data_IF_911576186935
#
_entry.id   IF_911576186935
#
_cell.length_a   1.000
_cell.length_b   1.000
_cell.length_c   1.000
_cell.angle_alpha   90.00
_cell.angle_beta   90.00
_cell.angle_gamma   90.00
#
_symmetry.space_group_name_H-M   'P 1'
#
loop_
_entity.id
_entity.type
_entity.pdbx_description
1 polymer ?
#
# COMPACT_ATOMS: atom_id res chain seq x y z
N UNK A 1 11.63 2.99 8.15
CA UNK A 1 12.81 3.20 7.80
C UNK A 1 13.98 3.58 8.85
N UNK A 2 15.29 3.31 8.94
CA UNK A 2 16.55 3.52 9.56
C UNK A 2 16.73 4.90 9.91
N UNK A 3 16.85 5.58 10.99
CA UNK A 3 17.12 7.26 11.17
C UNK A 3 18.73 7.12 10.88
N UNK A 4 19.20 5.92 11.00
CA UNK A 4 20.63 6.17 10.59
C UNK A 4 21.43 6.38 8.88
N UNK A 5 20.13 6.07 7.92
CA UNK A 5 20.39 6.56 6.98
C UNK A 5 20.23 7.79 6.52
N UNK A 6 19.69 8.99 7.30
CA UNK A 6 19.78 10.34 7.13
C UNK A 6 20.98 11.22 7.21
N UNK A 7 21.56 11.16 6.05
CA UNK A 7 22.55 12.12 5.77
C UNK A 7 22.43 13.85 5.95
N UNK A 8 22.53 14.28 7.69
CA UNK A 8 22.55 15.16 8.58
C UNK A 8 23.18 15.64 9.76
N UNK A 9 22.83 16.61 10.33
CA UNK A 9 23.92 17.23 11.14
C UNK A 9 22.50 16.14 12.00
N UNK A 10 22.97 15.05 13.00
CA UNK A 10 22.02 14.72 14.36
C UNK A 10 22.32 15.69 15.38
N UNK A 11 20.53 15.86 15.62
CA UNK A 11 20.56 16.70 16.25
C UNK A 11 20.68 16.12 17.58
N UNK A 12 21.00 16.67 18.90
CA UNK A 12 21.71 16.28 20.16
C UNK A 12 21.35 15.17 20.87
N UNK A 13 19.99 14.95 20.47
CA UNK A 13 19.30 13.95 21.21
C UNK A 13 18.20 12.99 20.44
N UNK A 14 18.76 13.05 19.29
CA UNK A 14 17.77 12.58 17.97
C UNK A 14 18.47 11.02 18.88
N UNK A 15 17.32 10.20 18.45
CA UNK A 15 17.26 8.44 18.88
C UNK A 15 17.86 7.92 17.26
N UNK A 16 18.38 7.07 17.23
CA UNK A 16 19.01 6.29 16.20
C UNK A 16 18.35 5.39 15.32
N UNK A 17 17.13 4.81 16.36
CA UNK A 17 15.91 4.58 15.15
C UNK A 17 14.54 4.28 16.58
N UNK A 18 13.52 3.89 15.47
CA UNK A 18 12.52 4.38 16.39
C UNK A 18 12.01 3.25 17.29
N UNK A 19 11.65 3.46 18.82
CA UNK A 19 11.35 2.25 19.66
C UNK A 19 9.81 2.06 19.68
N UNK A 20 9.57 0.77 19.12
CA UNK A 20 8.12 0.54 18.95
C UNK A 20 7.43 -0.53 19.90
N UNK A 21 8.29 -0.42 20.73
CA UNK A 21 8.23 -2.04 21.74
C UNK A 21 6.88 -2.16 22.23
N UNK A 22 6.39 -0.76 22.60
CA UNK A 22 4.65 -0.74 23.17
C UNK A 22 3.84 0.20 22.86
N UNK A 23 4.07 0.73 21.10
CA UNK A 23 3.38 1.29 20.49
C UNK A 23 1.95 0.54 19.78
N UNK A 24 1.04 1.36 19.31
CA UNK A 24 0.05 0.37 19.34
C UNK A 24 -0.04 -0.11 17.91
N UNK A 25 -0.12 -1.32 17.12
CA UNK A 25 0.21 -1.68 15.87
C UNK A 25 -1.30 -1.59 14.95
N UNK A 26 -0.60 -1.03 13.99
CA UNK A 26 -1.66 -0.33 12.77
C UNK A 26 -2.99 -1.35 12.35
N UNK A 27 -2.07 -2.59 12.51
CA UNK A 27 -2.99 -4.24 12.11
C UNK A 27 -4.21 -4.02 12.90
N UNK A 28 -3.71 -3.87 14.19
CA UNK A 28 -4.57 -4.01 15.05
C UNK A 28 -5.73 -3.24 15.21
N UNK A 29 -5.15 -1.37 14.52
CA UNK A 29 -6.40 -0.30 14.51
C UNK A 29 -7.01 -0.54 13.34
N UNK A 30 -6.34 -1.45 12.54
CA UNK A 30 -7.23 -1.95 11.08
C UNK A 30 -8.18 -2.52 11.20
N UNK A 31 -8.16 -3.46 12.19
CA UNK A 31 -8.75 -4.97 12.23
C UNK A 31 -10.28 -4.20 13.38
N UNK A 32 -9.74 -3.28 14.08
CA UNK A 32 -11.14 -2.60 14.59
C UNK A 32 -12.33 -1.61 13.96
N UNK A 33 -11.16 -1.36 12.55
CA UNK A 33 -12.30 -0.83 11.91
C UNK A 33 -13.18 -1.87 10.51
N UNK A 34 -12.73 -3.07 11.18
CA UNK A 34 -13.26 -4.23 10.23
C UNK A 34 -12.25 -4.34 8.93
N UNK A 35 -11.21 -4.25 8.55
CA UNK A 35 -10.06 -4.71 7.97
C UNK A 35 -8.98 -5.46 8.67
N UNK A 36 -9.30 -6.76 8.08
CA UNK A 36 -8.59 -8.10 8.62
C UNK A 36 -7.50 -8.60 7.73
N UNK A 37 -5.88 -8.79 7.86
CA UNK A 37 -4.97 -9.10 6.67
C UNK A 37 -5.69 -9.92 5.83
N UNK A 38 -6.29 -11.35 6.00
CA UNK A 38 -6.96 -12.05 5.10
C UNK A 38 -8.38 -10.90 3.87
N UNK A 39 -8.54 -9.92 4.32
CA UNK A 39 -9.41 -9.16 3.83
C UNK A 39 -8.79 -8.76 2.42
N UNK A 40 -7.40 -7.94 3.24
CA UNK A 40 -6.64 -7.26 2.19
C UNK A 40 -6.04 -8.09 1.33
N UNK A 41 -5.64 -9.30 1.81
CA UNK A 41 -5.06 -10.57 1.03
C UNK A 41 -6.11 -10.98 -0.29
N UNK A 42 -7.31 -10.80 0.58
CA UNK A 42 -8.41 -11.62 -0.55
C UNK A 42 -8.61 -10.68 -1.74
N UNK A 43 -8.78 -9.48 -1.29
CA UNK A 43 -9.14 -8.36 -2.36
C UNK A 43 -7.91 -8.05 -3.28
N UNK A 44 -6.80 -8.15 -2.66
CA UNK A 44 -5.65 -8.59 -3.57
C UNK A 44 -5.62 -9.56 -4.91
N UNK A 45 -5.88 -10.95 -4.30
CA UNK A 45 -5.84 -11.78 -4.91
C UNK A 45 -7.05 -11.58 -6.24
N UNK A 46 -7.87 -11.08 -5.59
CA UNK A 46 -9.13 -11.18 -6.86
C UNK A 46 -8.59 -10.58 -8.09
N UNK A 47 -7.83 -9.45 -8.33
CA UNK A 47 -7.13 -8.64 -9.35
C UNK A 47 -5.68 -9.45 -9.87
N UNK A 48 -5.45 -10.71 -9.00
CA UNK A 48 -4.30 -11.52 -9.65
C UNK A 48 -4.29 -12.09 -10.62
N UNK A 49 -3.04 -11.70 -11.58
CA UNK A 49 -2.76 -12.31 -12.96
C UNK A 49 -1.30 -12.61 -12.81
N UNK A 50 -1.41 -14.43 -13.56
CA UNK A 50 0.05 -14.85 -13.06
C UNK A 50 1.04 -14.06 -14.20
N UNK A 51 2.28 -14.07 -13.32
CA UNK A 51 3.42 -13.20 -13.87
C UNK A 51 4.93 -14.02 -13.34
N UNK A 52 6.16 -13.64 -14.43
CA UNK A 52 7.12 -14.44 -13.68
C UNK A 52 7.72 -14.34 -12.03
N UNK A 53 7.81 -14.91 -11.65
CA UNK A 53 8.09 -14.99 -10.25
C UNK A 53 6.92 -15.23 -9.35
N UNK A 54 6.11 -14.85 -9.72
CA UNK A 54 4.35 -14.94 -9.22
C UNK A 54 3.62 -16.27 -10.15
N UNK A 55 4.01 -17.00 -11.16
CA UNK A 55 3.17 -17.93 -11.56
C UNK A 55 1.43 -18.68 -11.35
N UNK A 56 2.08 -18.08 -10.47
CA UNK A 56 0.34 -19.10 -9.05
C UNK A 56 0.04 -18.30 -7.99
N UNK A 57 -1.32 -18.28 -7.49
CA UNK A 57 -2.45 -17.89 -6.94
C UNK A 57 -1.30 -18.32 -5.36
N UNK A 58 -0.81 -18.90 -4.91
CA UNK A 58 0.00 -19.43 -3.80
C UNK A 58 1.46 -18.73 -3.28
N UNK A 59 2.11 -19.03 -4.67
CA UNK A 59 3.14 -17.85 -4.62
C UNK A 59 2.69 -16.22 -4.91
N UNK A 60 1.57 -15.94 -5.69
CA UNK A 60 1.41 -14.73 -5.59
C UNK A 60 1.29 -14.21 -3.46
N UNK A 61 0.18 -15.15 -3.41
CA UNK A 61 -0.23 -15.03 -2.30
C UNK A 61 0.76 -14.95 -0.66
N UNK A 62 1.78 -15.53 -1.34
CA UNK A 62 2.82 -15.48 0.04
C UNK A 62 3.65 -14.20 -0.56
N UNK A 63 3.75 -13.96 -1.39
CA UNK A 63 4.92 -12.61 -1.65
C UNK A 63 3.98 -11.45 -1.36
N UNK A 64 3.04 -11.46 -1.89
CA UNK A 64 2.17 -9.88 -1.32
C UNK A 64 2.19 -10.24 0.05
N UNK A 65 1.56 -10.73 1.16
CA UNK A 65 2.04 -10.89 2.47
C UNK A 65 3.27 -10.72 3.09
N UNK A 66 4.26 -10.76 2.32
CA UNK A 66 5.74 -10.52 2.66
C UNK A 66 5.79 -9.12 2.07
N UNK A 67 5.25 -8.50 1.01
CA UNK A 67 5.34 -7.46 0.95
C UNK A 67 4.10 -6.06 1.88
N UNK A 68 3.15 -6.43 2.23
CA UNK A 68 2.44 -6.10 3.22
C UNK A 68 3.04 -6.16 4.43
N UNK A 69 3.17 -6.88 4.98
CA UNK A 69 4.59 -7.01 5.89
C UNK A 69 5.66 -5.92 6.29
N UNK A 70 6.33 -5.65 5.16
CA UNK A 70 7.27 -5.00 4.65
C UNK A 70 6.81 -3.49 4.61
N UNK A 71 6.08 -3.15 4.32
CA UNK A 71 5.29 -2.15 4.18
C UNK A 71 4.66 -1.10 5.36
N UNK A 72 4.14 -2.18 5.99
CA UNK A 72 3.56 -2.16 7.32
C UNK A 72 4.78 -2.01 8.41
N UNK A 73 5.74 -2.37 8.46
CA UNK A 73 6.88 -2.48 9.25
C UNK A 73 7.35 -0.62 8.94
N UNK A 74 6.86 0.39 8.27
CA UNK A 74 7.25 1.57 8.40
C UNK A 74 6.58 2.60 8.93
N UNK A 75 7.20 3.32 10.42
CA UNK A 75 5.87 3.83 11.14
C UNK A 75 5.44 5.07 10.57
N UNK A 76 6.05 5.88 9.51
CA UNK A 76 5.54 6.83 8.81
C UNK A 76 4.32 6.07 7.59
N UNK A 77 4.36 5.10 7.20
CA UNK A 77 3.07 4.52 6.37
C UNK A 77 1.79 4.36 7.51
N UNK A 78 2.38 3.47 8.46
CA UNK A 78 1.20 3.31 9.57
C UNK A 78 0.58 4.96 10.02
N UNK A 79 1.44 5.82 10.38
CA UNK A 79 0.88 7.00 10.38
C UNK A 79 0.11 7.29 9.46
N UNK A 80 0.58 7.35 8.51
CA UNK A 80 -0.19 7.98 7.34
C UNK A 80 -1.72 7.22 7.05
N UNK A 81 -1.86 6.00 7.16
CA UNK A 81 -2.49 5.24 7.14
C UNK A 81 -3.69 5.16 8.11
N UNK A 82 -3.34 5.41 9.34
CA UNK A 82 -3.80 6.09 10.82
C UNK A 82 -4.72 7.15 10.64
N UNK A 83 -3.84 8.66 9.86
CA UNK A 83 -4.63 9.55 9.35
C UNK A 83 -5.91 9.28 8.24
N UNK A 84 -5.86 8.56 7.30
CA UNK A 84 -6.84 8.21 6.58
C UNK A 84 -8.25 7.12 7.54
N UNK A 85 -7.77 6.12 8.05
CA UNK A 85 -8.82 5.87 9.33
C UNK A 85 -9.21 6.98 10.64
N UNK A 86 -8.19 7.98 10.78
CA UNK A 86 -9.40 8.85 11.48
C UNK A 86 -10.12 9.76 10.97
N UNK A 87 -9.69 10.28 9.79
CA UNK A 87 -10.56 11.23 8.37
C UNK A 87 -11.70 10.56 8.80
N UNK A 88 -12.06 9.12 8.18
CA UNK A 88 -13.11 8.37 8.34
C UNK A 88 -14.44 8.57 8.99
N UNK A 89 -13.57 8.32 10.81
CA UNK A 89 -14.50 8.27 11.60
C UNK A 89 -14.78 9.60 12.22
N UNK A 90 -14.34 10.48 11.43
CA UNK A 90 -14.39 12.33 11.61
C UNK A 90 -15.39 12.36 10.55
N UNK A 91 -15.68 11.76 9.52
CA UNK A 91 -17.08 11.63 7.94
C UNK A 91 -18.02 11.37 9.16
N UNK A 92 -17.89 9.63 9.48
CA UNK A 92 -18.90 9.28 9.96
C UNK A 92 -19.60 9.62 10.93
N UNK A 93 -18.81 11.03 11.84
CA UNK A 93 -19.01 11.72 13.00
C UNK A 93 -19.54 13.11 12.79
N UNK A 94 -19.48 13.46 11.32
CA UNK A 94 -20.39 15.19 11.23
C UNK A 94 -19.08 15.73 11.27
N UNK A 95 -18.32 15.65 11.82
CA UNK A 95 -16.70 16.67 12.24
C UNK A 95 -16.19 17.16 11.36
N UNK A 96 -16.00 16.74 10.08
CA UNK A 96 -15.30 17.19 8.94
C UNK A 96 -15.47 18.49 8.94
N UNK A 97 -13.85 19.48 8.67
CA UNK A 97 -14.16 20.89 8.26
C UNK A 97 -14.44 21.06 6.61
N UNK A 98 -15.40 21.77 7.02
CA UNK A 98 -15.90 22.26 5.45
C UNK A 98 -17.16 21.45 4.88
N UNK A 99 -17.52 20.25 6.04
CA UNK A 99 -18.43 19.05 5.13
C UNK A 99 -19.68 18.54 6.14
N UNK A 100 -20.45 18.56 6.35
CA UNK A 100 -21.42 18.44 6.99
C UNK A 100 -21.56 16.36 6.73
N UNK A 101 -22.16 15.53 8.03
CA UNK A 101 -22.57 14.03 8.11
C UNK A 101 -23.70 14.18 6.91
N UNK A 102 -24.43 14.78 6.68
CA UNK A 102 -25.44 14.09 5.33
C UNK A 102 -24.29 14.53 4.16
N UNK A 103 -23.58 15.79 3.91
CA UNK A 103 -22.79 15.74 2.57
C UNK A 103 -22.17 14.46 2.67
N UNK A 104 -21.54 14.53 3.53
CA UNK A 104 -20.43 12.72 3.62
C UNK A 104 -21.20 11.62 3.24
N UNK A 105 -22.07 11.33 3.97
CA UNK A 105 -23.20 10.60 3.63
C UNK A 105 -23.73 9.97 2.15
N UNK A 106 -23.73 11.02 1.13
CA UNK A 106 -24.21 11.36 -0.48
C UNK A 106 -22.96 10.64 -1.20
N UNK A 107 -22.99 10.61 -2.41
CA UNK A 107 -22.18 10.48 -3.69
C UNK A 107 -21.51 11.59 -3.62
N UNK A 108 -19.93 11.00 -2.81
CA UNK A 108 -19.19 11.97 -2.86
C UNK A 108 -17.78 12.30 -4.14
N UNK A 109 -18.30 12.50 -5.31
CA UNK A 109 -17.63 12.89 -6.32
C UNK A 109 -16.70 14.09 -6.08
N UNK A 110 -17.18 14.68 -5.07
CA UNK A 110 -15.82 16.22 -4.96
C UNK A 110 -15.34 15.47 -4.17
N UNK A 111 -15.04 14.46 -3.13
CA UNK A 111 -14.06 13.99 -1.85
C UNK A 111 -12.96 13.75 -2.62
N UNK A 112 -12.12 14.80 -3.21
CA UNK A 112 -10.85 14.04 -3.78
C UNK A 112 -9.61 13.90 -3.01
N UNK A 113 -9.81 14.56 -1.63
CA UNK A 113 -8.28 14.28 -0.16
C UNK A 113 -8.16 13.19 -0.23
N UNK A 114 -9.17 11.89 -0.36
CA UNK A 114 -9.30 10.43 0.05
C UNK A 114 -8.25 10.05 -1.12
N UNK A 115 -8.67 10.43 -2.62
CA UNK A 115 -7.75 9.34 -3.60
C UNK A 115 -6.41 10.14 -3.28
N UNK A 116 -6.49 11.08 -3.32
CA UNK A 116 -4.78 12.32 -3.00
C UNK A 116 -3.86 11.40 -1.96
N UNK A 117 -4.11 10.93 -0.53
CA UNK A 117 -4.28 10.00 0.34
C UNK A 117 -3.79 8.64 -0.07
N UNK A 118 -4.72 8.23 -1.01
CA UNK A 118 -4.64 6.78 -1.53
C UNK A 118 -3.51 6.39 -2.11
N UNK A 119 -3.26 7.67 -3.26
CA UNK A 119 -1.95 7.56 -4.45
C UNK A 119 -1.01 8.07 -4.10
N UNK A 120 -0.84 8.82 -2.50
CA UNK A 120 0.42 9.06 -1.80
C UNK A 120 0.60 7.61 -1.00
N UNK A 121 -0.35 7.14 -0.38
CA UNK A 121 0.13 5.54 0.13
C UNK A 121 1.05 4.67 -1.00
N UNK A 122 0.13 4.57 -1.86
CA UNK A 122 0.61 3.62 -3.48
C UNK A 122 1.57 3.16 -3.55
N UNK A 123 2.03 5.27 -3.69
CA UNK A 123 3.25 5.64 -4.19
C UNK A 123 4.64 5.28 -3.36
N UNK A 124 3.93 5.97 -1.52
CA UNK A 124 5.22 5.54 -1.04
C UNK A 124 5.86 4.18 -0.84
N UNK A 125 4.70 3.29 -1.11
CA UNK A 125 4.91 2.12 -1.14
C UNK A 125 6.28 1.91 -2.30
N UNK A 126 5.91 2.19 -2.82
CA UNK A 126 6.35 1.47 -4.55
C UNK A 126 6.66 2.19 -5.67
N UNK A 127 6.66 3.75 -5.51
CA UNK A 127 6.73 4.62 -6.52
C UNK A 127 5.35 4.77 -7.33
N UNK A 128 5.62 5.25 -8.51
CA UNK A 128 4.81 5.10 -9.61
C UNK A 128 3.98 4.16 -10.18
N UNK A 129 4.76 2.91 -9.93
CA UNK A 129 3.92 1.84 -9.93
C UNK A 129 2.98 1.75 -9.36
N UNK A 130 3.30 2.18 -7.81
CA UNK A 130 2.04 1.93 -7.09
C UNK A 130 0.54 2.88 -7.28
N UNK A 131 1.16 3.81 -7.84
CA UNK A 131 0.02 4.71 -8.44
C UNK A 131 -1.11 3.84 -9.55
N UNK A 132 -0.18 3.36 -10.72
CA UNK A 132 -0.68 2.21 -11.53
C UNK A 132 -2.10 1.74 -10.76
N UNK A 133 -1.46 0.79 -9.79
CA UNK A 133 -1.68 -0.25 -9.54
C UNK A 133 -3.14 0.02 -8.61
N UNK A 134 -3.09 1.11 -7.79
CA UNK A 134 -3.60 2.09 -6.83
C UNK A 134 -5.00 2.07 -8.17
N UNK A 135 -4.86 2.82 -9.11
CA UNK A 135 -5.96 3.41 -9.98
C UNK A 135 -6.52 2.21 -10.35
N UNK A 136 -6.05 0.76 -10.31
CA UNK A 136 -7.01 -0.62 -10.88
C UNK A 136 -8.23 -0.51 -9.65
N UNK A 137 -6.93 -0.95 -8.61
CA UNK A 137 -8.00 -1.54 -7.32
C UNK A 137 -8.88 -0.11 -7.09
N UNK A 138 -8.83 0.99 -7.27
CA UNK A 138 -9.65 1.79 -6.83
C UNK A 138 -10.51 1.77 -8.14
N UNK A 139 -10.51 1.44 -9.12
CA UNK A 139 -11.67 1.61 -10.22
C UNK A 139 -12.31 0.54 -10.07
N UNK A 140 -11.76 -1.16 -9.75
CA UNK A 140 -12.39 -2.02 -9.91
C UNK A 140 -12.98 -2.33 -8.03
N UNK A 141 -12.54 -1.79 -7.00
CA UNK A 141 -12.90 -2.17 -5.78
C UNK A 141 -13.09 -3.68 -5.22
N UNK A 142 -12.30 -4.09 -5.86
CA UNK A 142 -12.66 -5.80 -5.17
C UNK A 142 -12.64 -5.74 -4.01
N UNK A 143 -13.17 -7.12 -3.53
CA UNK A 143 -13.60 -7.71 -1.85
C UNK A 143 -13.44 -6.25 -1.13
N UNK A 144 -13.14 -6.22 0.17
CA UNK A 144 -13.73 -5.15 1.41
C UNK A 144 -13.72 -4.04 0.38
N UNK A 145 -12.91 -3.52 -0.46
CA UNK A 145 -13.01 -2.26 -0.91
C UNK A 145 -14.38 -1.80 -1.41
N UNK A 146 -15.25 -2.70 -1.93
CA UNK A 146 -16.44 -2.28 -2.54
C UNK A 146 -17.55 -1.69 -1.62
N UNK A 147 -17.18 -1.93 -0.16
CA UNK A 147 -18.06 -1.85 1.66
C UNK A 147 -17.53 -1.20 2.43
N UNK A 148 -16.25 -0.18 1.84
CA UNK A 148 -15.56 0.52 2.79
C UNK A 148 -16.10 2.20 2.35
N UNK A 149 -15.68 3.18 3.24
CA UNK A 149 -16.35 4.17 3.31
C UNK A 149 -15.23 5.04 2.54
N UNK A 150 -15.76 6.46 2.41
CA UNK A 150 -14.42 7.31 0.99
C UNK A 150 -13.23 7.82 1.26
N UNK A 151 -13.17 7.44 2.86
CA UNK A 151 -11.43 7.17 2.82
C UNK A 151 -11.16 6.38 3.13
N UNK A 152 -11.85 5.37 3.35
CA UNK A 152 -10.94 3.95 3.81
C UNK A 152 -10.98 2.95 2.59
N UNK A 153 -12.11 3.32 1.80
CA UNK A 153 -11.60 2.59 0.53
C UNK A 153 -10.09 3.18 -0.37
N UNK A 154 -9.92 4.40 -0.54
CA UNK A 154 -9.25 4.77 -1.47
C UNK A 154 -7.82 4.67 -0.25
N UNK A 155 -7.74 5.00 0.97
CA UNK A 155 -6.66 4.39 1.93
C UNK A 155 -6.28 2.85 1.87
N UNK A 156 -7.37 1.83 1.86
CA UNK A 156 -6.58 0.88 1.79
C UNK A 156 -6.15 -0.18 -0.33
N UNK A 157 -6.78 0.77 -0.75
CA UNK A 157 -6.76 0.71 -2.29
C UNK A 157 -5.11 0.77 -2.84
N UNK A 158 -5.01 1.79 -1.69
CA UNK A 158 -3.80 2.98 -1.92
C UNK A 158 -2.32 1.66 -1.24
N UNK A 159 -3.24 1.37 0.18
CA UNK A 159 -2.09 0.10 0.42
C UNK A 159 -1.95 -1.15 -0.24
N UNK A 160 -3.30 -1.83 -0.61
CA UNK A 160 -2.93 -2.85 -1.56
C UNK A 160 -2.22 -3.00 -3.07
N UNK A 161 -2.40 -1.62 -3.44
CA UNK A 161 -2.15 -1.79 -5.03
C UNK A 161 -0.41 -0.90 -4.37
N UNK A 162 -0.42 -0.29 -3.27
CA UNK A 162 1.38 0.04 -3.18
C UNK A 162 1.96 -1.75 -3.42
N UNK A 163 1.47 -2.41 -2.40
CA UNK A 163 1.99 -3.65 -1.73
C UNK A 163 1.53 -4.66 -3.02
N UNK A 164 1.27 -4.78 -3.95
CA UNK A 164 0.36 -5.57 -4.83
C UNK A 164 2.07 -5.37 -6.02
N UNK A 165 2.01 -3.71 -6.34
CA UNK A 165 3.19 -3.45 -7.66
C UNK A 165 4.17 -4.13 -7.01
N UNK A 166 4.90 -4.37 -5.86
CA UNK A 166 5.98 -4.92 -5.09
C UNK A 166 5.97 -6.23 -5.32
N UNK A 167 4.99 -6.78 -4.98
CA UNK A 167 4.92 -8.54 -5.32
C UNK A 167 5.43 -8.49 -6.95
N UNK A 168 4.73 -7.90 -7.61
CA UNK A 168 4.90 -8.00 -9.47
C UNK A 168 6.26 -8.08 -9.50
N UNK A 169 6.90 -7.07 -8.31
CA UNK A 169 8.22 -6.28 -8.87
C UNK A 169 9.53 -6.90 -8.25
N UNK A 170 9.24 -7.72 -6.79
CA UNK A 170 10.13 -8.21 -6.22
C UNK A 170 10.01 -9.59 -6.15
N UNK A 171 8.71 -10.29 -6.45
CA UNK A 171 8.46 -11.73 -6.52
C UNK A 171 9.51 -12.20 -7.59
N UNK A 172 10.06 -11.54 -8.83
CA UNK A 172 10.71 -12.25 -9.52
C UNK A 172 11.61 -13.37 -9.12
N UNK A 173 12.06 -13.64 -8.31
CA UNK A 173 12.94 -15.11 -7.81
C UNK A 173 12.12 -16.00 -6.52
N UNK A 174 10.36 -15.77 -6.49
CA UNK A 174 9.87 -16.47 -6.12
C UNK A 174 8.94 -17.49 -6.49
N UNK A 175 8.98 -17.72 -8.11
CA UNK A 175 8.58 -18.34 -8.89
C UNK A 175 9.80 -19.78 -8.94
N UNK A 176 9.33 -20.58 -9.65
CA UNK A 176 10.13 -21.86 -10.37
C UNK A 176 11.11 -21.13 -11.24
N UNK A 177 12.72 -20.81 -11.28
CA UNK A 177 13.18 -20.00 -12.22
C UNK A 177 12.74 -20.31 -13.62
N UNK A 178 12.47 -19.15 -13.88
CA UNK A 178 11.90 -18.70 -14.89
C UNK A 178 12.78 -18.72 -15.76
N UNK A 179 12.53 -19.13 -17.05
CA UNK A 179 13.65 -19.14 -18.05
C UNK A 179 13.86 -17.45 -18.41
N UNK A 180 14.84 -17.01 -18.46
CA UNK A 180 15.16 -15.70 -18.72
C UNK A 180 14.35 -15.31 -20.20
N UNK A 181 13.64 -14.48 -20.28
CA UNK A 181 13.15 -13.94 -21.64
C UNK A 181 13.90 -13.93 -22.98
N UNK A 182 15.27 -13.28 -22.63
CA UNK A 182 15.94 -13.19 -23.70
C UNK A 182 17.59 -13.22 -22.96
N UNK A 183 18.14 -13.84 -24.06
CA UNK A 183 19.66 -13.70 -23.47
C UNK A 183 20.10 -12.27 -24.13
N UNK A 184 20.64 -11.94 -22.80
CA UNK A 184 21.63 -10.57 -23.43
C UNK A 184 22.20 -10.60 -24.13
N UNK A 185 22.36 -10.46 -25.79
CA UNK A 185 23.41 -10.72 -26.44
C UNK A 185 24.30 -9.13 -26.53
N UNK A 186 25.81 -10.06 -25.48
CA UNK A 186 26.92 -8.97 -25.56
C UNK A 186 27.04 -8.31 -26.81
N UNK A 187 27.17 -7.47 -26.92
CA UNK A 187 27.85 -7.10 -28.19
C UNK A 187 29.15 -6.29 -27.66
N UNK A 188 29.92 -6.47 -27.34
CA UNK A 188 31.21 -7.19 -27.67
C UNK A 188 31.62 -5.76 -28.17
N UNK A 189 32.48 -4.22 -27.97
CA UNK A 189 32.60 -3.55 -28.77
C UNK A 189 32.87 -3.58 -30.26
N UNK A 190 32.92 -2.15 -31.10
CA UNK A 190 33.62 -1.88 -32.29
C UNK A 190 33.96 -1.04 -32.09
N UNK A 191 35.59 -0.30 -31.76
CA UNK A 191 36.19 0.83 -31.86
C UNK A 191 36.35 0.67 -33.30
N UNK A 192 36.00 1.83 -34.35
CA UNK A 192 36.43 2.72 -35.22
C UNK A 192 36.07 4.38 -35.54
#
# INVERSE_FOLDING_TARGET
MKLSTINGKKKENQPEEVNNKKARSIMKIMKEAGISEEALVSSAMELYVPHPGVENKDIAQKVFKRELKLALSDPNLCILLYAGILLEKEGEEGRLPGMSKETYEKDLTYLIVDEVIGMSIAKYISGDKGIFEYVRFDKLKPGILSTLGPFLDDVIAGLIGGASANMYSRGKDDGGKAKKPFPRSGKSGIAG
#
